data_IF_790234034192
#
_entry.id   IF_790234034192
#
_cell.length_a   1.000
_cell.length_b   1.000
_cell.length_c   1.000
_cell.angle_alpha   90.00
_cell.angle_beta   90.00
_cell.angle_gamma   90.00
#
_symmetry.space_group_name_H-M   'P 1'
#
loop_
_entity.id
_entity.type
_entity.pdbx_description
1 polymer ?
#
# COMPACT_ATOMS: atom_id res chain seq x y z
N UNK A 1 -1.33 -6.96 -31.25
CA UNK A 1 -0.30 -6.86 -29.95
C UNK A 1 -0.79 -5.41 -29.73
N UNK A 2 -1.33 -5.19 -28.55
CA UNK A 2 -1.97 -4.21 -28.56
C UNK A 2 -0.99 -3.71 -27.35
N UNK A 3 -0.40 -2.47 -27.93
CA UNK A 3 0.42 -1.36 -26.74
C UNK A 3 -0.09 -0.67 -26.28
N UNK A 4 -0.23 -1.31 -24.95
CA UNK A 4 -0.17 -0.85 -23.68
C UNK A 4 0.55 0.37 -23.42
N UNK A 5 0.16 1.42 -23.41
CA UNK A 5 1.08 2.69 -23.19
C UNK A 5 1.06 2.06 -21.60
N UNK A 6 2.50 3.39 -21.21
CA UNK A 6 3.22 2.68 -19.67
C UNK A 6 2.28 1.98 -18.65
N UNK A 7 2.93 0.66 -19.02
CA UNK A 7 1.68 -0.28 -17.80
C UNK A 7 2.41 0.11 -16.13
N UNK A 8 3.10 0.97 -16.11
CA UNK A 8 3.34 1.34 -15.15
C UNK A 8 2.18 2.37 -13.60
N UNK A 9 1.31 2.97 -14.79
CA UNK A 9 0.26 3.74 -13.57
C UNK A 9 -0.46 3.40 -13.20
N UNK A 10 -0.77 1.79 -13.92
CA UNK A 10 -1.82 0.92 -13.01
C UNK A 10 -1.10 -0.31 -11.76
N UNK A 11 -0.37 -0.34 -11.61
CA UNK A 11 0.81 -1.15 -10.63
C UNK A 11 0.29 -0.82 -9.44
N UNK A 12 -0.28 -1.73 -8.98
CA UNK A 12 -0.45 -1.63 -7.08
C UNK A 12 0.67 -1.53 -6.71
N UNK A 13 1.07 -0.97 -5.10
CA UNK A 13 2.06 -0.98 -4.46
C UNK A 13 2.43 -2.79 -4.46
N UNK A 14 1.49 -3.01 -3.91
CA UNK A 14 1.30 -4.40 -3.49
C UNK A 14 1.99 -5.58 -4.73
N UNK A 15 1.93 -5.20 -6.04
CA UNK A 15 2.05 -5.76 -7.25
C UNK A 15 3.66 -5.43 -6.85
N UNK A 16 3.96 -4.24 -7.31
CA UNK A 16 5.51 -4.12 -6.80
C UNK A 16 6.17 -4.95 -5.69
N UNK A 17 5.71 -5.09 -4.16
CA UNK A 17 6.53 -5.92 -3.51
C UNK A 17 5.92 -7.47 -3.98
N UNK A 18 5.45 -7.71 -4.32
CA UNK A 18 5.18 -9.15 -4.87
C UNK A 18 6.26 -9.63 -5.89
N UNK A 19 6.48 -8.25 -7.09
CA UNK A 19 7.77 -8.43 -7.77
C UNK A 19 8.75 -8.70 -6.90
N UNK A 20 8.90 -7.70 -6.18
CA UNK A 20 10.29 -7.36 -5.91
C UNK A 20 11.02 -8.74 -4.82
N UNK A 21 9.96 -9.53 -4.31
CA UNK A 21 9.70 -10.86 -2.99
C UNK A 21 10.24 -12.12 -4.08
N UNK A 22 9.62 -12.33 -4.76
CA UNK A 22 9.08 -13.70 -5.60
C UNK A 22 10.25 -13.62 -7.09
N UNK A 23 9.82 -12.46 -8.19
CA UNK A 23 10.93 -12.36 -8.76
C UNK A 23 11.92 -11.85 -8.96
N UNK A 24 12.45 -10.66 -8.06
CA UNK A 24 13.58 -10.12 -8.11
C UNK A 24 14.84 -11.26 -6.99
N UNK A 25 13.80 -12.11 -6.35
CA UNK A 25 14.47 -12.61 -4.62
C UNK A 25 14.85 -11.44 -3.53
N UNK A 26 14.11 -10.38 -4.26
CA UNK A 26 14.62 -9.41 -3.05
C UNK A 26 13.80 -9.26 -2.03
N UNK A 27 13.89 -10.49 -0.87
CA UNK A 27 13.03 -10.15 0.35
C UNK A 27 13.03 -9.39 0.89
N UNK A 28 14.58 -8.59 1.25
CA UNK A 28 14.78 -7.75 2.11
C UNK A 28 14.21 -6.07 1.82
N UNK A 29 13.83 -5.56 0.18
CA UNK A 29 13.61 -4.51 -0.32
C UNK A 29 12.35 -4.43 -0.16
N UNK A 30 11.44 -5.82 -0.56
CA UNK A 30 10.42 -6.44 -0.05
C UNK A 30 9.31 -5.90 1.08
N UNK A 31 10.26 -6.43 1.95
CA UNK A 31 9.95 -6.35 3.13
C UNK A 31 10.09 -4.86 3.86
N UNK A 32 10.78 -4.06 3.56
CA UNK A 32 11.26 -2.81 3.54
C UNK A 32 9.67 -1.95 2.77
N UNK A 33 9.38 -1.88 1.66
CA UNK A 33 8.43 -1.61 1.16
C UNK A 33 7.33 -1.90 1.62
N UNK A 34 6.75 -3.09 2.14
CA UNK A 34 5.71 -3.46 3.38
C UNK A 34 5.38 -2.86 4.34
N UNK A 35 6.27 -2.43 4.90
CA UNK A 35 6.70 -1.79 6.42
C UNK A 35 6.07 -0.70 6.12
N UNK A 36 6.97 0.47 5.35
CA UNK A 36 6.46 1.27 4.34
C UNK A 36 5.00 1.51 4.39
N UNK A 37 4.69 0.87 3.59
CA UNK A 37 3.11 0.47 2.88
C UNK A 37 2.22 0.70 4.31
N UNK A 38 2.66 -0.39 5.20
CA UNK A 38 1.67 -0.59 6.68
C UNK A 38 2.30 0.67 7.72
N UNK A 39 2.82 1.50 7.80
CA UNK A 39 3.44 2.46 8.59
C UNK A 39 1.77 3.95 7.80
N UNK A 40 2.00 4.07 5.97
CA UNK A 40 1.28 4.64 5.89
C UNK A 40 -0.16 4.42 6.05
N UNK A 41 -0.39 2.87 5.92
CA UNK A 41 -2.43 2.61 6.03
C UNK A 41 -2.84 2.84 8.04
N UNK A 42 -1.40 2.62 8.70
CA UNK A 42 -1.74 2.71 9.75
C UNK A 42 -1.83 3.97 10.36
N UNK A 43 -1.17 4.56 9.79
CA UNK A 43 -1.70 6.42 10.09
C UNK A 43 -2.92 7.10 9.58
N UNK A 44 -3.17 6.46 8.15
CA UNK A 44 -4.16 6.91 7.63
C UNK A 44 -5.85 5.73 8.69
N UNK A 45 -5.66 4.98 9.26
CA UNK A 45 -6.27 4.19 10.17
C UNK A 45 -6.54 5.40 11.04
N UNK A 46 -5.18 5.25 11.73
CA UNK A 46 -5.82 6.28 13.08
C UNK A 46 -6.04 7.61 13.43
N UNK A 47 -5.90 8.16 11.79
CA UNK A 47 -6.72 9.01 11.59
C UNK A 47 -8.17 9.46 11.27
N UNK A 48 -8.10 8.34 10.39
CA UNK A 48 -9.50 7.85 10.27
C UNK A 48 -10.79 7.72 11.67
N UNK A 49 -9.91 6.79 12.30
CA UNK A 49 -10.29 6.51 13.86
C UNK A 49 -10.53 7.49 14.48
N UNK A 50 -10.13 8.69 14.57
CA UNK A 50 -9.72 9.73 15.19
C UNK A 50 -10.84 10.90 15.06
N UNK A 51 -11.15 10.41 13.47
CA UNK A 51 -12.50 11.32 12.66
C UNK A 51 -13.42 10.94 13.01
N UNK A 52 -13.27 10.02 12.61
CA UNK A 52 -15.05 8.79 12.41
C UNK A 52 -15.57 8.42 14.04
N UNK A 53 -14.58 8.12 15.03
CA UNK A 53 -14.95 8.21 16.50
C UNK A 53 -15.71 9.26 17.25
N UNK A 54 -15.47 10.73 16.35
CA UNK A 54 -16.38 11.73 16.81
C UNK A 54 -17.62 11.77 16.57
N UNK A 55 -18.11 10.97 15.56
CA UNK A 55 -19.50 10.93 15.35
C UNK A 55 -20.37 9.89 15.73
N UNK A 56 -19.88 9.00 16.83
CA UNK A 56 -20.41 8.51 18.13
C UNK A 56 -20.77 8.72 19.07
N UNK A 57 -20.52 10.47 19.88
CA UNK A 57 -21.26 11.00 20.66
C UNK A 57 -22.40 11.77 20.29
N UNK A 58 -22.92 12.02 19.33
CA UNK A 58 -24.16 12.73 19.11
C UNK A 58 -25.43 11.39 19.17
N UNK A 59 -25.51 10.87 20.03
CA UNK A 59 -27.03 10.48 20.16
C UNK A 59 -27.14 10.10 22.08
#
# INVERSE_FOLDING_TARGET
>A
MTDGGPGYSTKLIVQQVYQAAFAEDRMGYASAMSLVLMLIIGIFTLVQFKITGKEHDHE
#
